data_IF_816746422921
#
_entry.id   IF_816746422921
#
_cell.length_a   1.000
_cell.length_b   1.000
_cell.length_c   1.000
_cell.angle_alpha   90.00
_cell.angle_beta   90.00
_cell.angle_gamma   90.00
#
_symmetry.space_group_name_H-M   'P 1'
#
loop_
_entity.id
_entity.type
_entity.pdbx_description
1 polymer ?
#
# COMPACT_ATOMS: atom_id res chain seq x y z
N UNK A 1 42.60 20.51 43.96
CA UNK A 1 42.05 21.44 42.87
C UNK A 1 41.98 20.33 41.65
N UNK A 2 41.28 19.44 41.76
CA UNK A 2 41.04 18.03 40.61
C UNK A 2 39.71 17.87 40.52
N UNK A 3 38.25 17.74 41.32
CA UNK A 3 37.00 17.73 41.28
C UNK A 3 35.91 19.14 40.56
N UNK A 4 36.46 19.95 40.28
CA UNK A 4 35.91 21.17 39.46
C UNK A 4 36.07 20.66 38.23
N UNK A 5 37.37 20.47 37.32
CA UNK A 5 37.88 20.13 36.26
C UNK A 5 37.62 18.75 35.87
N UNK A 6 37.03 17.64 37.00
CA UNK A 6 36.68 16.35 36.02
C UNK A 6 34.89 16.66 36.08
N UNK A 7 34.34 17.72 36.87
CA UNK A 7 32.68 17.84 36.47
C UNK A 7 32.70 18.66 35.43
N UNK A 8 33.45 19.30 35.27
CA UNK A 8 33.53 20.27 33.69
C UNK A 8 33.63 19.51 32.52
N UNK A 9 34.32 18.23 32.77
CA UNK A 9 34.96 17.29 31.94
C UNK A 9 33.57 16.47 31.51
N UNK A 10 33.18 16.39 32.28
CA UNK A 10 31.68 15.51 32.41
C UNK A 10 30.78 16.11 31.89
N UNK A 11 30.88 17.46 32.00
CA UNK A 11 29.31 18.14 31.78
C UNK A 11 29.58 18.45 29.87
N UNK A 12 30.90 18.81 29.26
CA UNK A 12 30.82 19.04 28.43
C UNK A 12 31.19 17.83 27.57
N UNK A 13 31.62 16.38 28.02
CA UNK A 13 31.32 15.34 27.22
C UNK A 13 29.79 15.12 27.21
N UNK A 14 28.71 15.00 28.36
CA UNK A 14 27.18 14.91 27.71
C UNK A 14 26.97 15.68 26.72
N UNK A 15 27.34 16.97 26.89
CA UNK A 15 26.88 18.30 26.20
C UNK A 15 26.77 17.85 24.22
N UNK A 16 28.80 17.28 24.05
CA UNK A 16 29.15 17.20 22.96
C UNK A 16 28.11 15.68 22.21
N UNK A 17 28.11 14.89 23.29
CA UNK A 17 27.34 13.41 22.99
C UNK A 17 25.60 13.86 22.72
N UNK A 18 24.91 14.40 23.54
CA UNK A 18 23.53 14.96 23.40
C UNK A 18 23.56 15.68 22.49
N UNK A 19 24.04 16.54 21.34
CA UNK A 19 23.85 17.14 20.43
C UNK A 19 24.11 16.74 18.95
N UNK A 20 24.97 15.94 18.92
CA UNK A 20 25.67 14.85 18.20
C UNK A 20 24.07 13.84 17.35
N UNK A 21 23.80 12.88 18.53
CA UNK A 21 22.68 12.27 18.63
C UNK A 21 21.06 12.66 18.29
N UNK A 22 20.96 14.49 18.60
CA UNK A 22 19.85 15.11 18.53
C UNK A 22 19.16 14.83 16.94
N UNK A 23 19.70 15.42 15.97
CA UNK A 23 19.56 15.26 14.55
C UNK A 23 18.72 13.57 14.43
N UNK A 24 19.36 12.52 14.64
CA UNK A 24 19.16 11.46 14.59
C UNK A 24 18.13 11.02 15.29
N UNK A 25 17.72 11.39 16.83
CA UNK A 25 16.37 11.26 17.22
C UNK A 25 15.59 11.76 16.80
N UNK A 26 15.68 13.26 16.64
CA UNK A 26 14.74 14.27 15.90
C UNK A 26 13.93 13.35 14.77
N UNK A 27 15.19 13.08 13.59
CA UNK A 27 14.47 12.48 12.54
C UNK A 27 13.91 11.20 12.66
N UNK A 28 13.81 10.12 13.80
CA UNK A 28 13.42 9.45 13.95
C UNK A 28 11.95 9.17 14.47
N UNK A 29 11.93 10.33 14.97
CA UNK A 29 10.51 11.21 15.86
C UNK A 29 9.72 11.73 14.90
N UNK A 30 10.08 12.34 13.79
CA UNK A 30 9.51 13.57 12.95
C UNK A 30 9.01 12.50 11.93
N UNK A 31 9.94 11.05 11.45
CA UNK A 31 9.60 10.49 10.55
C UNK A 31 8.11 9.79 10.34
N UNK A 32 7.40 10.92 9.92
CA UNK A 32 5.91 10.06 9.87
C UNK A 32 5.63 8.67 9.16
N UNK A 33 5.35 8.29 10.15
CA UNK A 33 4.93 6.51 9.68
C UNK A 33 3.84 7.14 8.54
N UNK A 34 3.79 6.80 7.50
CA UNK A 34 3.24 7.09 6.60
C UNK A 34 2.40 5.27 6.38
N UNK A 35 1.98 5.36 7.22
CA UNK A 35 0.62 4.74 7.31
C UNK A 35 -0.21 4.63 6.28
N UNK A 36 0.37 3.66 5.10
CA UNK A 36 -0.87 4.00 4.08
C UNK A 36 -1.64 2.77 4.59
N UNK A 37 -2.83 3.52 4.78
CA UNK A 37 -4.23 2.62 5.34
C UNK A 37 -4.26 1.41 4.17
N UNK A 38 -4.21 0.10 4.89
CA UNK A 38 -3.29 -1.42 4.12
C UNK A 38 -5.60 -1.65 3.69
N UNK A 39 -6.22 -0.60 3.75
CA UNK A 39 -7.57 -1.13 3.62
C UNK A 39 -7.80 -0.23 2.20
N UNK A 40 -7.01 0.11 1.29
CA UNK A 40 -7.16 1.45 0.32
C UNK A 40 -6.92 0.82 -1.01
N UNK A 41 -6.64 -0.45 -1.03
CA UNK A 41 -5.90 -1.02 -2.47
C UNK A 41 -6.28 -2.67 -2.14
N UNK A 42 -7.21 -3.06 -3.23
CA UNK A 42 -7.89 -4.21 -3.66
C UNK A 42 -6.84 -4.79 -4.71
N UNK A 43 -5.95 -6.29 -4.90
CA UNK A 43 -6.02 -6.56 -5.38
C UNK A 43 -6.42 -6.69 -7.14
N UNK A 44 -5.86 -6.77 -8.28
CA UNK A 44 -6.53 -7.47 -9.31
C UNK A 44 -7.31 -8.53 -9.32
N UNK A 45 -8.27 -9.03 -9.75
CA UNK A 45 -9.02 -10.10 -10.35
C UNK A 45 -7.75 -11.28 -10.54
N UNK A 46 -7.78 -12.45 -9.86
CA UNK A 46 -6.88 -13.80 -10.24
C UNK A 46 -5.52 -13.22 -9.72
N UNK A 47 -5.21 -12.59 -8.87
CA UNK A 47 -4.29 -12.40 -8.08
C UNK A 47 -3.68 -13.72 -6.92
N UNK A 48 -2.52 -13.93 -7.33
CA UNK A 48 -1.99 -14.96 -6.64
C UNK A 48 -2.48 -14.80 -5.06
N UNK A 49 -2.87 -15.68 -4.26
CA UNK A 49 -3.40 -15.61 -2.75
C UNK A 49 -2.45 -15.08 -2.19
N UNK A 50 -0.98 -15.58 -1.94
CA UNK A 50 -0.03 -14.97 -1.09
C UNK A 50 0.36 -13.90 -1.59
N UNK A 51 0.25 -12.82 -1.00
CA UNK A 51 1.13 -11.29 -1.88
C UNK A 51 2.38 -11.06 -1.59
N UNK A 52 2.87 -12.51 -0.82
CA UNK A 52 4.40 -11.90 -1.15
C UNK A 52 4.94 -12.53 -2.72
N UNK A 53 4.06 -13.66 -2.90
CA UNK A 53 4.32 -14.85 -3.93
C UNK A 53 4.00 -14.04 -5.21
N UNK A 54 2.54 -12.85 -5.02
CA UNK A 54 2.21 -12.24 -6.05
C UNK A 54 3.92 -11.16 -6.41
N UNK A 55 3.72 -10.01 -5.36
CA UNK A 55 4.92 -9.13 -5.28
C UNK A 55 5.93 -9.74 -6.23
N UNK A 56 6.21 -11.21 -5.58
CA UNK A 56 7.94 -11.78 -6.56
C UNK A 56 7.19 -11.88 -7.78
N UNK A 57 5.86 -12.21 -8.47
CA UNK A 57 5.96 -12.53 -9.46
C UNK A 57 5.53 -11.53 -10.83
N UNK A 58 4.84 -10.14 -10.24
CA UNK A 58 4.35 -9.06 -10.78
C UNK A 58 5.98 -8.49 -10.72
N UNK A 59 6.21 -8.19 -12.38
CA UNK A 59 7.21 -7.41 -13.22
C UNK A 59 6.81 -6.39 -13.53
N UNK A 60 5.75 -5.50 -12.57
CA UNK A 60 5.52 -4.47 -13.53
C UNK A 60 5.25 -3.72 -14.65
N UNK A 61 4.87 -5.27 -15.44
CA UNK A 61 4.70 -4.41 -16.77
C UNK A 61 3.81 -3.78 -17.56
N UNK A 62 2.57 -3.82 -16.34
CA UNK A 62 1.73 -2.53 -17.13
C UNK A 62 -0.09 -2.97 -18.11
N UNK A 63 0.78 -3.90 -18.64
CA UNK A 63 -0.37 -4.73 -19.06
C UNK A 63 -1.67 -4.83 -18.50
N UNK A 64 -2.02 -5.59 -17.68
CA UNK A 64 -3.55 -5.40 -17.04
C UNK A 64 -3.86 -3.81 -16.72
N UNK A 65 -3.28 -2.98 -17.03
CA UNK A 65 -4.11 -1.49 -17.20
C UNK A 65 -4.40 -0.90 -18.34
N UNK A 66 -3.70 -1.60 -18.67
CA UNK A 66 -4.25 -0.96 -20.46
C UNK A 66 -5.07 -1.69 -21.26
N UNK A 67 -5.08 -3.35 -20.63
CA UNK A 67 -6.53 -3.64 -21.09
C UNK A 67 -7.43 -3.51 -20.43
N UNK A 68 -7.31 -3.23 -19.31
CA UNK A 68 -8.66 -2.96 -18.83
C UNK A 68 -9.84 -1.92 -19.30
N UNK A 69 -10.82 -2.24 -19.29
CA UNK A 69 -12.04 -1.15 -20.00
C UNK A 69 -12.79 -0.19 -19.19
N UNK A 70 -12.69 -0.31 -18.05
CA UNK A 70 -13.20 0.48 -17.46
C UNK A 70 -11.86 1.64 -16.60
N UNK A 71 -10.74 1.15 -17.29
CA UNK A 71 -9.53 1.74 -16.63
C UNK A 71 -9.43 2.11 -14.88
N UNK A 72 -9.96 0.69 -14.41
CA UNK A 72 -9.68 0.99 -12.56
C UNK A 72 -8.61 0.13 -11.98
N UNK A 73 -7.24 -0.38 -13.57
CA UNK A 73 -6.38 -0.34 -12.38
C UNK A 73 -5.42 -0.05 -12.03
N UNK A 74 -4.42 0.59 -11.08
CA UNK A 74 -3.70 1.54 -10.96
C UNK A 74 -2.58 0.75 -10.29
N UNK A 75 -1.28 1.69 -10.21
CA UNK A 75 -0.17 1.33 -9.83
C UNK A 75 0.43 2.19 -8.85
N UNK A 76 1.19 1.18 -8.02
CA UNK A 76 1.94 1.97 -6.74
C UNK A 76 3.02 2.33 -7.10
N UNK A 77 3.48 3.72 -6.89
CA UNK A 77 4.46 4.53 -6.86
C UNK A 77 5.52 4.37 -6.87
N UNK A 78 6.78 4.65 -7.10
CA UNK A 78 7.70 4.31 -6.94
C UNK A 78 8.64 4.96 -6.16
N UNK A 79 8.26 5.11 -5.41
CA UNK A 79 8.56 5.40 -3.63
C UNK A 79 9.22 4.48 -2.72
N UNK A 80 9.80 3.18 -3.35
CA UNK A 80 10.33 2.02 -2.88
C UNK A 80 9.32 1.36 -1.54
N UNK A 81 9.98 0.67 -1.47
CA UNK A 81 9.08 -0.44 -0.20
C UNK A 81 8.52 -2.23 -1.70
N UNK A 82 8.23 -2.92 -0.44
CA UNK A 82 7.60 -4.29 -1.57
C UNK A 82 6.93 -4.32 -2.49
N UNK A 83 5.99 -3.17 -3.04
CA UNK A 83 4.57 -3.20 -3.62
C UNK A 83 5.21 -2.32 -5.05
N UNK A 84 6.57 -2.08 -4.87
CA UNK A 84 6.72 -0.68 -6.35
C UNK A 84 6.23 -1.33 -7.48
N UNK A 85 5.60 -0.54 -8.25
CA UNK A 85 4.76 -0.86 -9.74
C UNK A 85 3.81 -2.25 -9.77
N UNK A 86 3.52 -2.41 -8.64
CA UNK A 86 2.11 -3.57 -8.47
C UNK A 86 0.91 -2.86 -8.81
N UNK A 87 -0.13 -3.76 -9.52
CA UNK A 87 -0.91 -2.97 -9.91
C UNK A 87 -2.10 -3.38 -8.52
N UNK A 88 -3.30 -2.20 -8.05
CA UNK A 88 -4.29 -2.21 -7.28
C UNK A 88 -5.35 -1.59 -8.02
N UNK A 89 -6.14 -1.86 -7.36
CA UNK A 89 -7.68 -0.99 -7.80
C UNK A 89 -8.11 -0.73 -6.19
N UNK A 90 -9.23 0.75 -6.40
CA UNK A 90 -9.62 1.70 -5.66
C UNK A 90 -10.71 1.37 -5.81
N UNK A 91 -11.72 0.51 -5.12
CA UNK A 91 -13.10 0.63 -5.36
C UNK A 91 -14.06 1.96 -5.31
N UNK A 92 -13.76 2.84 -4.49
CA UNK A 92 -14.16 4.33 -4.36
C UNK A 92 -14.15 4.87 -5.35
N UNK A 93 -13.47 5.22 -6.60
CA UNK A 93 -13.11 5.62 -7.23
C UNK A 93 -13.59 4.97 -8.61
N UNK A 94 -12.93 3.86 -9.10
CA UNK A 94 -14.18 2.84 -9.90
C UNK A 94 -13.68 1.37 -9.92
N UNK A 95 -15.17 0.99 -10.14
CA UNK A 95 -15.00 -0.38 -9.89
C UNK A 95 -14.18 -1.58 -11.11
N UNK A 96 -14.38 -2.76 -10.42
CA UNK A 96 -13.94 -3.24 -11.58
C UNK A 96 -15.33 -4.04 -12.06
N UNK A 97 -15.30 -4.50 -13.27
CA UNK A 97 -16.77 -5.07 -14.06
C UNK A 97 -16.85 -6.96 -13.89
N UNK A 98 -15.15 -7.10 -13.38
CA UNK A 98 -14.56 -8.80 -13.92
C UNK A 98 -14.98 -9.28 -14.85
N UNK A 99 -13.97 -8.49 -15.86
CA UNK A 99 -14.03 -8.88 -17.41
C UNK A 99 -12.90 -10.01 -18.11
N UNK A 100 -11.99 -10.16 -16.76
CA UNK A 100 -10.87 -11.26 -17.07
C UNK A 100 -9.82 -10.86 -18.42
N UNK A 101 -9.92 -9.74 -19.04
CA UNK A 101 -8.44 -9.54 -19.60
C UNK A 101 -7.36 -9.03 -19.31
N UNK A 102 -7.26 -8.66 -18.11
CA UNK A 102 -6.24 -8.74 -17.17
C UNK A 102 -5.42 -9.81 -16.71
N UNK A 103 -5.93 -11.27 -16.27
CA UNK A 103 -5.58 -12.13 -16.34
C UNK A 103 -5.32 -12.90 -17.18
N UNK A 104 -5.71 -12.65 -18.86
CA UNK A 104 -5.49 -13.49 -20.15
C UNK A 104 -4.30 -12.89 -20.51
N UNK A 105 -3.82 -11.50 -20.14
CA UNK A 105 -2.54 -10.62 -20.95
C UNK A 105 -1.10 -10.96 -20.24
N UNK A 106 -1.60 -11.52 -18.78
CA UNK A 106 -0.58 -11.73 -17.66
C UNK A 106 0.55 -12.38 -17.56
N UNK A 107 1.79 -12.07 -18.20
CA UNK A 107 2.92 -12.99 -18.88
C UNK A 107 3.68 -13.53 -17.85
N UNK A 108 3.61 -13.48 -16.68
CA UNK A 108 3.95 -13.99 -15.41
C UNK A 108 3.18 -14.46 -14.34
N UNK A 109 1.79 -14.54 -14.74
CA UNK A 109 0.68 -15.61 -13.94
C UNK A 109 0.60 -15.18 -12.65
N UNK A 110 1.43 -14.09 -12.29
CA UNK A 110 1.17 -13.13 -11.36
C UNK A 110 -0.58 -13.00 -11.56
N UNK A 111 -1.12 -12.79 -12.22
CA UNK A 111 -2.63 -12.85 -12.27
C UNK A 111 -2.99 -14.05 -12.96
N UNK A 112 -3.84 -15.10 -12.79
CA UNK A 112 -4.01 -16.13 -13.14
C UNK A 112 -5.45 -16.51 -13.20
N UNK A 113 -6.04 -17.19 -14.34
CA UNK A 113 -7.41 -17.39 -14.93
C UNK A 113 -8.18 -17.92 -13.87
N UNK A 114 -8.90 -17.33 -13.17
CA UNK A 114 -9.77 -17.67 -11.84
C UNK A 114 -11.27 -17.66 -12.26
N UNK A 115 -11.97 -18.77 -12.14
CA UNK A 115 -13.34 -18.39 -12.45
C UNK A 115 -13.84 -17.37 -12.20
N UNK A 116 -15.36 -16.82 -11.91
CA UNK A 116 -15.94 -15.62 -11.58
C UNK A 116 -16.57 -15.81 -10.24
N UNK A 117 -16.33 -17.13 -9.69
CA UNK A 117 -16.99 -17.27 -8.38
C UNK A 117 -16.12 -17.75 -7.30
N UNK A 118 -14.58 -17.91 -7.93
CA UNK A 118 -13.46 -17.83 -6.95
C UNK A 118 -12.85 -17.13 -6.93
N UNK A 119 -13.44 -15.76 -7.49
CA UNK A 119 -12.26 -14.64 -7.29
C UNK A 119 -12.89 -13.80 -6.10
N UNK A 120 -11.12 -13.67 -5.71
CA UNK A 120 -10.66 -13.18 -3.82
C UNK A 120 -10.44 -11.46 -4.23
N UNK A 121 -11.00 -11.01 -4.57
CA UNK A 121 -10.47 -9.52 -4.64
C UNK A 121 -11.36 -8.00 -3.47
N UNK A 122 -11.08 -9.10 -1.93
CA UNK A 122 -12.04 -8.55 -1.00
C UNK A 122 -13.56 -8.55 -0.65
N UNK A 123 -14.33 -8.09 0.01
CA UNK A 123 -15.46 -8.32 0.36
C UNK A 123 -16.41 -7.04 0.16
N UNK A 124 -16.92 -6.88 -0.83
CA UNK A 124 -18.24 -5.73 -0.93
C UNK A 124 -18.63 -5.01 1.02
N UNK A 125 -18.91 -4.43 1.26
CA UNK A 125 -19.85 -4.06 2.28
C UNK A 125 -20.71 -2.89 1.58
N UNK A 126 -21.86 -3.09 2.10
CA UNK A 126 -22.75 -2.20 2.02
C UNK A 126 -23.38 -1.21 3.06
N UNK A 127 -23.07 0.32 2.60
CA UNK A 127 -23.23 1.26 4.00
C UNK A 127 -24.40 1.61 3.88
N UNK A 128 -24.99 0.57 4.63
CA UNK A 128 -26.29 0.88 5.17
C UNK A 128 -26.82 2.96 5.82
N UNK A 129 -26.12 3.32 5.63
CA UNK A 129 -26.57 4.48 6.35
C UNK A 129 -26.36 5.53 4.76
N UNK A 130 -26.00 4.93 3.94
CA UNK A 130 -25.80 5.74 2.77
C UNK A 130 -26.50 4.99 1.68
N UNK A 131 -26.86 3.82 1.92
CA UNK A 131 -27.43 2.71 0.65
C UNK A 131 -29.14 4.08 0.55
N UNK A 132 -29.46 4.14 -0.66
CA UNK A 132 -30.78 4.51 -1.19
C UNK A 132 -32.04 4.09 -0.44
N UNK A 133 -32.10 2.40 -1.07
CA UNK A 133 -32.77 1.82 -0.84
C UNK A 133 -33.12 1.38 0.90
N UNK A 134 -31.95 1.93 1.77
CA UNK A 134 -31.99 1.03 3.31
C UNK A 134 -32.63 2.67 3.86
N UNK A 135 -32.13 3.66 3.45
CA UNK A 135 -32.70 5.01 3.87
C UNK A 135 -34.32 5.11 3.45
N UNK A 136 -34.87 5.13 2.27
CA UNK A 136 -36.36 5.41 2.41
C UNK A 136 -36.08 6.37 1.67
N UNK A 137 -35.07 6.65 0.95
CA UNK A 137 -34.69 8.08 0.04
C UNK A 137 -34.73 8.09 -1.24
N UNK A 138 -34.39 6.63 -1.58
CA UNK A 138 -34.53 6.48 -3.22
C UNK A 138 -35.62 7.06 -3.74
N UNK A 139 -35.35 7.85 -5.05
CA UNK A 139 -36.34 8.81 -5.61
C UNK A 139 -37.70 7.46 -6.49
#
# INVERSE_FOLDING_TARGET
>A
MKRRGFLQWLTYGTALLGSGLMPFVISRITALTTSTNPRQHLRPPGALKDDEAFVAACIGCGLCGEVCPPRCIKFHRRDGGTWVNTPFINPEEKACILCNKCMEVCPTEALTQTPRNEVDMGIAQIDRSACYPWVDRGI
#
